data_IF_270843322528
#
_entry.id   IF_270843322528
#
_cell.length_a   1.000
_cell.length_b   1.000
_cell.length_c   1.000
_cell.angle_alpha   90.00
_cell.angle_beta   90.00
_cell.angle_gamma   90.00
#
_symmetry.space_group_name_H-M   'P 1'
#
loop_
_entity.id
_entity.type
_entity.pdbx_description
1 polymer ?
#
# COMPACT_ATOMS: atom_id res chain seq x y z
N UNK A 1 -5.48 -11.73 -5.27
CA UNK A 1 -5.33 -10.74 -6.69
C UNK A 1 -3.79 -10.44 -7.13
N UNK A 2 -3.64 -9.90 -5.90
CA UNK A 2 -2.22 -8.70 -6.00
C UNK A 2 -0.96 -9.08 -5.05
N UNK A 3 -0.51 -9.99 -5.17
CA UNK A 3 0.26 -10.56 -3.82
C UNK A 3 1.62 -9.48 -3.56
N UNK A 4 2.36 -8.92 -2.47
CA UNK A 4 3.45 -8.49 -2.17
C UNK A 4 4.77 -9.59 -1.84
N UNK A 5 5.84 -9.97 -2.25
CA UNK A 5 6.72 -10.32 -1.66
C UNK A 5 7.25 -10.08 -0.71
N UNK A 6 7.85 -10.73 0.07
CA UNK A 6 9.02 -10.52 1.15
C UNK A 6 10.43 -9.84 0.22
N UNK A 7 10.96 -8.42 1.15
CA UNK A 7 12.10 -7.79 0.12
C UNK A 7 11.05 -6.93 -0.71
N UNK A 8 9.74 -6.98 -0.89
CA UNK A 8 9.13 -6.05 -2.03
C UNK A 8 8.40 -4.64 -1.59
N UNK A 9 8.14 -3.74 -2.67
CA UNK A 9 7.81 -2.72 -2.59
C UNK A 9 6.39 -2.41 -2.83
N UNK A 10 5.55 -2.09 -2.12
CA UNK A 10 3.73 -1.73 -2.75
C UNK A 10 3.65 -0.22 -1.72
N UNK A 11 2.13 0.33 -2.51
CA UNK A 11 2.39 1.33 -2.15
C UNK A 11 0.28 1.85 -2.19
N UNK A 12 -0.08 2.54 -1.54
CA UNK A 12 -1.53 2.17 -1.13
C UNK A 12 -1.91 3.64 -1.46
N UNK A 13 -2.35 4.31 -2.54
CA UNK A 13 -3.04 5.20 -3.04
C UNK A 13 -4.22 5.35 -2.44
N UNK A 14 -4.89 6.43 -2.00
CA UNK A 14 -6.11 6.50 -1.65
C UNK A 14 -6.85 8.38 -1.07
N UNK A 15 -7.92 8.25 -1.86
CA UNK A 15 -8.51 9.73 -1.12
C UNK A 15 -8.63 9.23 0.42
N UNK A 16 -8.61 10.48 0.75
CA UNK A 16 -9.13 10.59 2.32
C UNK A 16 -10.57 9.51 3.02
N UNK A 17 -10.30 9.24 4.08
CA UNK A 17 -11.75 8.22 4.30
C UNK A 17 -12.16 7.08 3.65
N UNK A 18 -11.18 6.45 2.91
CA UNK A 18 -10.93 4.86 1.86
C UNK A 18 -10.42 3.70 2.61
N UNK A 19 -10.08 4.59 4.10
CA UNK A 19 -9.27 2.90 5.13
C UNK A 19 -8.26 2.41 4.62
N UNK A 20 -7.19 3.48 4.57
CA UNK A 20 -5.96 3.10 4.19
C UNK A 20 -5.13 2.97 5.64
N UNK A 21 -5.28 3.64 6.38
CA UNK A 21 -4.75 2.70 7.85
C UNK A 21 -5.11 1.81 8.53
N UNK A 22 -6.47 1.33 7.63
CA UNK A 22 -6.99 -0.38 8.35
C UNK A 22 -6.72 -0.96 7.26
N UNK A 23 -6.34 -0.80 6.16
CA UNK A 23 -5.79 -1.67 5.45
C UNK A 23 -3.71 -1.70 5.62
N UNK A 24 -3.44 -1.22 6.04
CA UNK A 24 -2.40 -1.14 7.01
C UNK A 24 -2.36 -1.83 8.32
N UNK A 25 -3.32 -1.73 9.27
CA UNK A 25 -3.46 -2.90 10.04
C UNK A 25 -3.71 -3.86 9.75
N UNK A 26 -4.28 -4.49 9.17
CA UNK A 26 -4.92 -5.81 8.34
C UNK A 26 -3.68 -6.43 7.44
N UNK A 27 -2.97 -5.55 6.79
CA UNK A 27 -1.26 -6.04 6.45
C UNK A 27 -0.17 -6.65 7.41
N UNK A 28 -0.31 -5.86 9.01
CA UNK A 28 0.89 -6.09 9.94
C UNK A 28 0.35 -6.75 10.58
N UNK A 29 -1.05 -6.86 10.82
CA UNK A 29 -1.68 -8.43 11.39
C UNK A 29 -1.58 -9.61 10.63
N UNK A 30 -1.43 -9.82 9.39
CA UNK A 30 -1.30 -11.01 8.65
C UNK A 30 0.16 -11.35 8.33
N UNK A 31 1.20 -10.13 8.42
CA UNK A 31 2.63 -10.43 7.73
C UNK A 31 3.05 -11.17 8.69
N UNK A 32 3.75 -12.22 7.67
CA UNK A 32 4.93 -13.07 7.91
C UNK A 32 6.57 -12.32 8.42
N UNK A 33 6.20 -11.48 9.04
CA UNK A 33 7.22 -10.35 9.79
C UNK A 33 7.62 -10.73 11.03
N UNK A 34 8.77 -10.63 11.16
CA UNK A 34 9.60 -10.68 12.59
C UNK A 34 9.47 -9.31 13.39
N UNK A 35 9.22 -8.10 12.22
CA UNK A 35 9.48 -6.78 13.16
C UNK A 35 8.35 -5.83 12.13
N UNK A 36 7.36 -4.86 12.57
CA UNK A 36 6.83 -4.20 12.06
C UNK A 36 7.06 -2.86 12.74
N UNK A 37 7.23 -2.39 11.72
CA UNK A 37 7.80 -0.51 11.56
C UNK A 37 6.74 0.45 11.14
N UNK A 38 5.82 1.08 11.81
CA UNK A 38 5.43 2.08 11.61
C UNK A 38 5.56 3.29 11.55
N UNK A 39 5.78 4.08 10.41
CA UNK A 39 6.29 5.77 10.19
C UNK A 39 5.10 6.32 10.52
N UNK A 40 4.83 6.76 11.46
CA UNK A 40 3.45 8.33 11.00
C UNK A 40 4.25 9.48 10.94
N UNK A 41 3.57 9.79 9.48
CA UNK A 41 4.49 11.08 9.13
C UNK A 41 3.52 12.02 8.70
N UNK A 42 3.35 13.02 10.07
CA UNK A 42 2.57 14.31 10.08
C UNK A 42 1.70 14.46 9.82
N UNK A 43 1.02 12.57 10.81
CA UNK A 43 -0.47 12.12 10.77
C UNK A 43 -1.24 13.38 11.63
N UNK A 44 -2.62 13.37 11.74
CA UNK A 44 -3.31 13.87 12.69
C UNK A 44 -3.17 13.10 14.13
N UNK A 45 -3.05 14.24 15.52
CA UNK A 45 -2.81 13.41 16.77
C UNK A 45 -3.56 12.15 16.72
N UNK A 46 -5.18 12.68 16.81
CA UNK A 46 -6.05 12.04 16.39
C UNK A 46 -6.45 10.19 16.12
N UNK A 47 -5.31 10.40 14.79
CA UNK A 47 -5.43 9.30 14.02
C UNK A 47 -4.21 8.20 14.68
N UNK A 48 -2.69 8.86 15.06
CA UNK A 48 -1.55 8.77 16.07
C UNK A 48 -2.20 8.19 17.32
N UNK A 49 -3.42 8.48 17.70
CA UNK A 49 -3.92 8.38 19.72
C UNK A 49 -4.01 6.59 19.11
N UNK A 50 -5.50 6.92 17.63
CA UNK A 50 -5.59 5.77 17.14
C UNK A 50 -5.03 4.35 17.25
N UNK A 51 -4.13 4.41 16.64
CA UNK A 51 -2.83 3.63 16.42
C UNK A 51 -2.32 3.07 17.90
N UNK A 52 -1.92 4.20 18.70
CA UNK A 52 -1.97 3.37 20.50
C UNK A 52 -2.64 2.43 21.21
N UNK A 53 -4.11 3.46 20.78
CA UNK A 53 -5.31 2.89 21.42
C UNK A 53 -5.42 1.39 20.79
N UNK A 54 -5.58 0.91 19.26
CA UNK A 54 -5.55 0.04 18.62
C UNK A 54 -4.82 -1.15 18.39
N UNK A 55 -3.64 -0.89 18.31
CA UNK A 55 -2.91 -2.41 18.63
C UNK A 55 -2.33 -3.13 18.87
N UNK A 56 -2.66 -2.64 20.78
CA UNK A 56 -2.04 -3.10 21.60
C UNK A 56 -2.96 -3.85 22.30
N UNK A 57 -4.37 -4.18 21.41
CA UNK A 57 -5.82 -5.13 21.14
C UNK A 57 -5.52 -6.23 19.92
N UNK A 58 -4.93 -5.83 18.90
CA UNK A 58 -4.43 -6.71 18.00
C UNK A 58 -3.82 -7.67 18.17
N UNK A 59 -4.56 -9.34 18.33
CA UNK A 59 -3.44 -10.11 18.31
C UNK A 59 -2.50 -10.73 16.87
N UNK A 60 -1.75 -11.48 16.90
CA UNK A 60 -0.80 -11.85 15.86
C UNK A 60 -1.68 -13.18 16.02
N UNK A 61 -2.42 -13.44 14.43
CA UNK A 61 -2.38 -15.15 14.31
C UNK A 61 -1.91 -15.88 14.13
N UNK A 62 -0.68 -15.78 13.99
CA UNK A 62 0.59 -16.53 13.61
C UNK A 62 1.39 -17.04 15.08
N UNK A 63 1.55 -16.18 15.94
CA UNK A 63 1.78 -16.71 17.32
C UNK A 63 1.43 -16.22 18.31
N UNK A 64 -0.38 -16.13 18.28
CA UNK A 64 -0.67 -15.84 19.64
C UNK A 64 -0.58 -14.22 19.87
N UNK A 65 0.62 -14.10 20.31
CA UNK A 65 0.72 -12.52 20.96
C UNK A 65 0.53 -11.26 20.95
N UNK A 66 0.42 -10.42 21.67
CA UNK A 66 -0.11 -9.23 21.00
C UNK A 66 1.02 -8.44 19.79
N UNK A 67 0.24 -7.97 18.81
CA UNK A 67 1.03 -7.61 17.92
C UNK A 67 2.08 -6.38 18.22
N UNK A 68 1.89 -5.41 19.07
CA UNK A 68 2.66 -4.19 19.93
C UNK A 68 4.04 -5.03 20.40
N UNK A 69 4.07 -6.17 20.61
CA UNK A 69 5.46 -6.92 20.73
C UNK A 69 6.41 -6.93 19.87
N UNK A 70 6.05 -7.02 18.92
CA UNK A 70 6.99 -6.94 17.41
C UNK A 70 6.65 -5.78 16.79
N UNK A 71 6.45 -4.68 17.57
CA UNK A 71 6.04 -3.18 15.91
C UNK A 71 6.65 -2.29 17.09
N UNK A 72 7.34 -1.15 16.18
CA UNK A 72 7.67 -0.36 16.56
C UNK A 72 6.92 1.06 16.04
N UNK A 73 6.72 2.25 16.82
CA UNK A 73 6.11 2.82 15.98
C UNK A 73 6.52 4.82 16.12
N UNK A 74 7.08 5.26 15.36
CA UNK A 74 7.53 6.30 15.07
C UNK A 74 6.79 7.09 14.49
N UNK A 75 6.26 8.02 15.44
CA UNK A 75 5.12 8.78 15.66
C UNK A 75 5.40 10.09 15.11
N UNK A 76 5.44 11.06 13.88
CA UNK A 76 5.51 11.88 14.02
C UNK A 76 4.35 12.99 13.73
N UNK A 77 3.53 14.13 14.39
CA UNK A 77 2.53 14.58 14.20
C UNK A 77 2.64 15.80 13.46
N UNK A 78 1.50 16.24 12.41
CA UNK A 78 1.52 17.45 12.00
C UNK A 78 1.97 18.57 12.66
N UNK A 79 1.59 18.92 13.54
CA UNK A 79 2.26 20.11 14.92
C UNK A 79 3.83 19.93 14.68
N UNK A 80 4.19 19.41 14.47
CA UNK A 80 6.12 19.23 14.79
C UNK A 80 6.51 20.25 13.75
N UNK A 81 8.03 20.38 13.80
CA UNK A 81 8.64 21.28 12.87
C UNK A 81 8.67 20.15 11.08
N UNK A 82 8.82 20.67 10.57
CA UNK A 82 8.92 20.33 8.99
C UNK A 82 10.38 19.24 8.72
N UNK A 83 11.71 19.54 9.16
CA UNK A 83 12.95 18.91 9.22
C UNK A 83 12.29 17.55 10.01
N UNK A 84 12.06 17.41 11.22
CA UNK A 84 11.62 16.14 11.78
C UNK A 84 10.39 15.45 11.04
N UNK A 85 9.67 15.79 10.34
CA UNK A 85 8.59 15.49 9.87
C UNK A 85 9.25 14.47 8.55
N UNK A 86 10.37 14.93 7.75
CA UNK A 86 11.51 14.92 6.90
C UNK A 86 12.05 13.41 7.30
N UNK A 87 12.86 13.76 8.40
CA UNK A 87 13.53 12.53 9.12
C UNK A 87 12.96 11.59 9.84
N UNK A 88 11.54 11.49 9.94
CA UNK A 88 11.53 10.64 10.53
C UNK A 88 11.22 9.43 10.00
N UNK A 89 11.08 9.66 8.11
CA UNK A 89 10.82 8.49 7.40
C UNK A 89 11.91 7.94 7.09
N UNK A 90 13.06 8.82 7.21
CA UNK A 90 14.90 8.17 7.29
C UNK A 90 14.80 7.47 8.39
N UNK A 91 14.53 7.80 9.97
CA UNK A 91 14.75 7.13 10.91
C UNK A 91 14.28 6.03 10.66
N UNK A 92 12.97 5.88 10.13
CA UNK A 92 12.01 4.82 10.00
C UNK A 92 12.83 3.32 9.60
N UNK A 93 13.66 3.76 8.39
CA UNK A 93 14.02 2.96 7.31
C UNK A 93 15.40 2.97 7.86
N UNK A 94 16.01 3.32 8.86
CA UNK A 94 17.37 3.51 9.03
C UNK A 94 17.82 1.94 10.55
N UNK A 95 15.94 2.10 11.12
CA UNK A 95 15.84 1.40 12.00
C UNK A 95 15.60 0.08 11.17
N UNK A 96 14.69 0.03 9.97
CA UNK A 96 14.50 -1.08 9.53
C UNK A 96 15.98 -1.47 8.78
N UNK A 97 16.72 -1.17 8.59
CA UNK A 97 18.10 -1.53 7.73
C UNK A 97 18.87 -2.10 8.86
N UNK A 98 18.77 -1.54 10.49
CA UNK A 98 19.89 -2.50 11.19
C UNK A 98 19.13 -3.94 11.57
N UNK A 99 17.93 -4.05 11.64
CA UNK A 99 17.56 -5.08 12.24
C UNK A 99 17.47 -5.79 10.72
N UNK A 100 17.13 -5.51 9.83
CA UNK A 100 17.26 -6.44 8.27
C UNK A 100 18.90 -7.02 8.09
N UNK A 101 20.04 -6.30 9.22
CA UNK A 101 21.49 -6.68 8.95
C UNK A 101 21.60 -7.88 10.60
N UNK A 102 20.45 -7.92 10.97
CA UNK A 102 20.41 -9.26 12.23
C UNK A 102 20.11 -10.00 11.58
N UNK A 103 19.78 -10.16 10.02
CA UNK A 103 18.48 -11.62 9.14
C UNK A 103 17.43 -11.79 9.97
N UNK A 104 16.75 -10.28 9.97
CA UNK A 104 15.15 -10.04 10.25
C UNK A 104 14.54 -10.06 9.03
N UNK A 105 12.90 -10.49 9.23
CA UNK A 105 12.29 -9.85 8.28
C UNK A 105 11.43 -8.48 8.84
N UNK A 106 11.72 -7.75 8.19
CA UNK A 106 10.94 -6.37 8.67
C UNK A 106 9.99 -5.80 7.42
N UNK A 107 8.84 -5.71 8.27
CA UNK A 107 7.62 -4.74 7.53
C UNK A 107 7.85 -3.07 7.58
N UNK A 108 8.08 -2.29 6.66
CA UNK A 108 7.98 -0.96 7.10
C UNK A 108 6.91 -0.56 5.98
N UNK A 109 5.69 0.35 7.51
CA UNK A 109 4.83 1.27 6.61
C UNK A 109 5.36 2.67 6.87
N UNK A 110 5.23 3.29 5.91
CA UNK A 110 4.81 5.01 5.87
C UNK A 110 3.41 5.27 5.92
N UNK A 111 2.58 6.23 6.79
CA UNK A 111 1.73 6.55 6.50
C UNK A 111 1.78 9.06 7.47
N UNK A 112 1.91 9.53 6.47
CA UNK A 112 1.09 8.76 4.17
C UNK A 112 2.71 9.84 3.87
N UNK A 113 3.03 8.86 2.78
CA UNK A 113 4.76 9.27 2.12
C UNK A 113 4.18 11.02 1.64
N UNK A 114 2.60 10.92 1.16
CA UNK A 114 2.49 12.63 0.59
C UNK A 114 3.02 13.52 2.16
N UNK A 115 2.50 13.53 2.82
CA UNK A 115 3.21 14.40 4.05
C UNK A 115 4.67 14.52 4.29
N UNK A 116 5.44 13.50 3.93
CA UNK A 116 7.04 13.87 4.07
C UNK A 116 7.27 14.58 2.21
N UNK A 117 6.60 13.88 1.35
CA UNK A 117 6.88 14.80 0.14
C UNK A 117 6.36 15.91 0.50
N UNK A 118 5.37 16.52 0.69
CA UNK A 118 5.43 18.20 1.52
C UNK A 118 6.38 18.81 2.26
N UNK A 119 6.64 17.94 3.08
CA UNK A 119 8.02 18.11 4.15
C UNK A 119 9.23 18.75 2.77
N UNK A 120 9.41 18.21 2.23
CA UNK A 120 10.59 17.86 1.12
C UNK A 120 10.41 19.37 0.15
N UNK A 121 9.06 19.48 -0.28
CA UNK A 121 8.58 20.86 -0.56
C UNK A 121 8.88 22.14 0.16
N UNK A 122 8.12 22.32 1.19
CA UNK A 122 8.92 23.08 1.92
C UNK A 122 9.92 23.43 2.67
N UNK A 123 11.04 22.05 2.95
CA UNK A 123 12.04 22.37 2.62
C UNK A 123 13.14 23.24 1.36
N UNK A 124 12.53 23.03 0.04
CA UNK A 124 13.28 23.32 -1.30
C UNK A 124 13.20 24.78 -1.47
N UNK A 125 11.77 25.08 -1.59
CA UNK A 125 11.28 25.95 -1.28
C UNK A 125 11.73 27.17 -0.11
N UNK A 126 12.59 26.90 1.05
CA UNK A 126 12.99 27.72 2.06
C UNK A 126 14.52 27.91 1.14
N UNK A 127 15.28 26.80 0.52
CA UNK A 127 16.34 26.60 0.71
C UNK A 127 16.31 27.74 -0.63
N UNK A 128 15.12 28.40 -1.31
CA UNK A 128 15.07 29.32 -2.33
C UNK A 128 15.77 28.21 -3.82
N UNK A 129 14.88 26.87 -3.79
CA UNK A 129 15.76 26.09 -5.17
C UNK A 129 14.70 26.26 -6.20
N UNK A 130 15.20 25.68 -7.15
CA UNK A 130 14.64 25.94 -8.27
C UNK A 130 12.96 24.89 -8.39
N UNK A 131 12.16 25.27 -8.27
CA UNK A 131 10.92 24.29 -7.82
C UNK A 131 10.40 23.48 -9.76
N UNK A 132 10.16 22.39 -9.31
CA UNK A 132 9.51 21.56 -9.99
C UNK A 132 8.04 21.34 -10.29
N UNK A 133 7.85 20.71 -11.18
CA UNK A 133 6.40 20.51 -11.22
C UNK A 133 5.40 20.51 -9.38
N UNK A 134 4.11 21.00 -9.72
CA UNK A 134 3.40 21.47 -8.59
C UNK A 134 4.41 21.84 -7.49
N UNK A 135 5.40 22.89 -7.64
CA UNK A 135 6.19 22.93 -6.53
C UNK A 135 7.28 21.89 -6.00
N UNK A 136 7.29 21.19 -6.04
CA UNK A 136 8.37 20.01 -5.37
C UNK A 136 9.65 20.15 -5.68
N UNK A 137 10.73 19.50 -5.21
CA UNK A 137 12.00 19.52 -5.70
C UNK A 137 12.09 18.49 -7.29
N UNK A 138 12.92 19.47 -8.09
CA UNK A 138 12.99 18.76 -9.62
C UNK A 138 13.52 17.12 -9.48
N UNK A 139 13.94 16.93 -8.48
CA UNK A 139 14.86 15.54 -7.79
C UNK A 139 13.60 14.85 -7.07
N UNK A 140 12.50 15.05 -6.79
CA UNK A 140 11.61 14.00 -6.28
C UNK A 140 11.82 13.09 -6.82
N UNK A 141 11.67 12.96 -7.97
CA UNK A 141 11.65 11.14 -8.59
C UNK A 141 12.58 10.78 -8.58
N UNK A 142 14.18 11.18 -8.22
CA UNK A 142 15.23 10.52 -7.51
C UNK A 142 15.00 9.96 -5.99
N UNK A 143 14.51 11.17 -5.44
CA UNK A 143 14.68 11.09 -3.51
C UNK A 143 13.36 9.91 -3.60
N UNK A 144 12.61 9.63 -3.87
CA UNK A 144 11.55 8.73 -3.98
C UNK A 144 12.06 7.15 -4.31
N UNK A 145 13.10 7.33 -5.86
CA UNK A 145 13.02 6.18 -6.39
C UNK A 145 14.41 5.77 -5.13
N UNK A 146 15.35 5.99 -4.61
CA UNK A 146 16.49 6.12 -3.47
C UNK A 146 15.99 5.22 -2.35
N UNK A 147 14.93 5.89 -2.08
CA UNK A 147 14.56 5.79 -0.77
C UNK A 147 13.56 4.20 -0.58
N UNK A 148 12.93 4.25 -1.99
CA UNK A 148 12.28 3.14 -2.28
C UNK A 148 13.26 1.72 -2.51
N UNK A 149 14.63 2.35 -3.12
CA UNK A 149 15.32 0.99 -3.44
C UNK A 149 16.24 0.41 -2.32
N UNK A 150 16.15 1.31 -1.38
CA UNK A 150 16.69 0.51 0.45
C UNK A 150 15.57 -0.26 0.69
N UNK A 151 14.13 -0.77 0.09
CA UNK A 151 13.71 -1.72 0.59
C UNK A 151 14.30 -3.10 -0.21
N UNK A 152 14.25 -4.42 0.19
CA UNK A 152 14.47 -5.47 -0.45
C UNK A 152 15.06 -6.67 0.38
N UNK A 153 15.28 -8.00 -0.20
CA UNK A 153 16.09 -9.45 0.23
C UNK A 153 17.51 -9.25 0.18
N UNK A 154 18.36 -9.30 1.55
CA UNK A 154 19.52 -9.55 1.09
C UNK A 154 20.26 -10.38 1.75
N UNK A 155 21.35 -10.94 1.21
CA UNK A 155 21.22 -12.32 2.09
C UNK A 155 22.86 -11.58 2.45
N UNK A 156 23.20 -12.33 3.86
CA UNK A 156 23.99 -11.80 4.98
C UNK A 156 25.92 -12.39 4.30
N UNK A 157 26.33 -12.22 5.53
CA UNK A 157 27.63 -12.81 5.00
C UNK A 157 28.00 -14.21 5.72
N UNK A 158 26.95 -14.53 6.75
CA UNK A 158 26.83 -15.71 7.56
C UNK A 158 25.76 -16.90 7.10
N UNK A 159 25.23 -16.39 5.70
CA UNK A 159 24.29 -17.23 5.06
C UNK A 159 23.48 -16.92 5.60
N UNK A 160 23.03 -16.31 6.18
CA UNK A 160 21.36 -15.72 6.94
C UNK A 160 20.94 -14.44 5.86
N UNK A 161 19.69 -14.66 5.85
CA UNK A 161 18.59 -13.36 4.95
C UNK A 161 18.10 -12.54 5.75
N UNK A 162 17.71 -11.43 5.33
CA UNK A 162 17.29 -10.20 6.14
C UNK A 162 16.21 -9.56 4.65
N UNK A 163 15.63 -8.86 5.56
CA UNK A 163 14.41 -8.14 4.12
C UNK A 163 14.15 -7.35 4.82
N UNK A 164 13.46 -5.93 3.93
CA UNK A 164 12.60 -4.82 4.43
C UNK A 164 11.20 -4.94 3.33
N UNK A 165 10.60 -4.99 3.83
CA UNK A 165 8.69 -5.03 2.98
C UNK A 165 8.79 -3.27 3.31
N UNK A 166 8.79 -2.75 2.41
CA UNK A 166 8.35 -1.42 2.32
C UNK A 166 6.80 -0.94 1.84
N UNK A 167 6.11 -0.48 2.77
CA UNK A 167 4.40 -0.05 2.09
C UNK A 167 4.15 1.77 2.50
N UNK A 168 4.04 1.93 1.11
CA UNK A 168 3.48 3.20 1.28
C UNK A 168 2.34 3.43 1.60
N UNK A 169 1.53 5.14 2.28
CA UNK A 169 0.59 5.60 1.50
C UNK A 169 0.64 6.54 0.90
N UNK A 170 -0.18 7.15 -0.41
CA UNK A 170 -0.17 7.96 -0.61
C UNK A 170 -2.00 8.76 -0.50
N UNK A 171 -2.22 9.87 0.21
CA UNK A 171 -3.27 10.96 -0.11
C UNK A 171 -3.01 11.90 -1.19
N UNK A 172 -3.16 11.95 -2.66
CA UNK A 172 -3.26 12.10 -3.42
C UNK A 172 -3.91 13.63 -2.74
N UNK A 173 -3.87 14.98 -3.29
CA UNK A 173 -5.04 16.12 -3.07
C UNK A 173 -5.92 15.75 -4.01
N UNK A 174 -7.09 16.04 -3.45
CA UNK A 174 -8.25 15.81 -4.26
C UNK A 174 -8.60 14.63 -5.16
N UNK A 175 -7.79 13.69 -4.61
CA UNK A 175 -7.98 12.12 -5.24
C UNK A 175 -7.15 12.20 -6.54
N UNK A 176 -6.28 13.29 -6.98
CA UNK A 176 -5.68 13.01 -8.25
C UNK A 176 -4.43 11.99 -8.55
N UNK A 177 -4.67 10.94 -8.92
CA UNK A 177 -3.85 9.74 -8.66
C UNK A 177 -2.76 10.59 -9.87
N UNK A 178 -2.66 11.76 -10.63
CA UNK A 178 -1.94 12.07 -11.48
C UNK A 178 -0.63 13.29 -11.08
N UNK A 179 -0.94 13.19 -9.72
CA UNK A 179 0.11 14.29 -8.89
C UNK A 179 1.61 13.67 -9.13
N UNK A 180 2.40 14.71 -8.61
CA UNK A 180 4.05 13.69 -8.96
C UNK A 180 4.17 13.45 -8.42
N UNK A 181 3.82 12.99 -6.97
CA UNK A 181 4.42 12.19 -5.86
C UNK A 181 3.68 10.60 -6.21
N UNK A 182 2.38 10.60 -6.55
CA UNK A 182 1.74 9.26 -6.61
C UNK A 182 2.52 8.37 -7.98
N UNK A 183 2.80 9.71 -8.91
CA UNK A 183 2.90 9.21 -10.41
C UNK A 183 4.73 8.35 -10.37
N UNK A 184 5.40 8.70 -9.40
CA UNK A 184 6.84 8.54 -9.04
C UNK A 184 6.48 7.30 -8.39
N UNK A 185 6.00 7.51 -7.11
CA UNK A 185 5.50 6.09 -6.80
C UNK A 185 5.15 5.04 -7.40
N UNK A 186 4.61 5.55 -8.33
CA UNK A 186 3.85 4.11 -9.27
C UNK A 186 5.12 4.07 -9.87
N UNK A 187 6.35 4.92 -10.37
CA UNK A 187 7.18 3.84 -11.13
C UNK A 187 8.02 2.82 -10.60
N UNK A 188 8.09 3.20 -9.17
CA UNK A 188 8.94 2.47 -8.49
C UNK A 188 8.58 0.99 -7.58
N UNK A 189 7.30 1.54 -6.98
CA UNK A 189 6.66 0.49 -6.56
C UNK A 189 6.19 -0.20 -7.05
N UNK A 190 6.81 -1.99 -6.82
CA UNK A 190 6.35 -2.98 -7.78
C UNK A 190 4.70 -3.95 -7.19
N UNK A 191 4.06 -2.90 -6.12
CA UNK A 191 2.28 -3.68 -6.20
C UNK A 191 2.17 -2.40 -5.84
N UNK A 192 0.70 -2.13 -6.06
CA UNK A 192 -0.25 -1.01 -6.22
C UNK A 192 -1.65 -1.27 -5.50
N UNK A 193 -2.40 -0.72 -4.80
CA UNK A 193 -3.42 -1.17 -4.18
C UNK A 193 -4.05 0.27 -4.18
N UNK A 194 -5.07 0.39 -5.07
CA UNK A 194 -5.95 1.59 -5.66
C UNK A 194 -7.06 1.81 -4.65
N UNK A 195 -7.14 2.72 -3.63
CA UNK A 195 -8.78 2.83 -3.12
C UNK A 195 -9.24 3.66 -4.05
N UNK A 196 -10.57 3.03 -4.08
CA UNK A 196 -11.53 4.21 -4.59
C UNK A 196 -13.01 4.28 -3.42
N UNK A 197 -12.92 5.46 -3.86
CA UNK A 197 -13.77 6.76 -2.74
C UNK A 197 -15.56 5.88 -3.14
N UNK A 198 -15.66 5.56 -4.49
CA UNK A 198 -17.12 5.47 -4.81
C UNK A 198 -17.19 3.21 -4.19
N UNK A 199 -16.43 2.50 -3.43
CA UNK A 199 -16.18 1.89 -2.87
C UNK A 199 -16.44 1.73 -1.43
N UNK A 200 -15.63 2.93 -1.15
CA UNK A 200 -15.93 2.83 0.32
C UNK A 200 -17.11 3.47 0.21
N UNK A 201 -17.88 4.58 -0.47
CA UNK A 201 -18.89 5.38 0.08
C UNK A 201 -19.91 4.02 0.02
N UNK A 202 -20.03 3.05 -1.09
CA UNK A 202 -21.02 1.65 -1.33
C UNK A 202 -20.42 0.85 -0.01
N UNK A 203 -20.29 1.51 1.02
CA UNK A 203 -19.37 0.27 2.29
C UNK A 203 -18.66 -1.14 1.74
N UNK A 204 -18.14 -1.08 0.74
CA UNK A 204 -17.22 -2.28 0.23
C UNK A 204 -16.04 -2.26 0.98
N UNK A 205 -15.19 -2.85 1.83
CA UNK A 205 -14.31 -2.96 2.59
C UNK A 205 -13.73 -4.59 2.33
N UNK A 206 -12.21 -4.45 2.24
CA UNK A 206 -11.54 -3.12 1.79
C UNK A 206 -11.26 -2.08 0.25
N UNK A 207 -11.79 -1.13 0.36
CA UNK A 207 -11.98 -0.45 -0.91
C UNK A 207 -11.06 -0.37 -1.70
N UNK A 208 -10.56 -1.60 -1.63
CA UNK A 208 -8.94 -1.98 -3.21
C UNK A 208 -10.23 -2.11 -4.53
N UNK A 209 -9.74 -1.36 -5.46
CA UNK A 209 -10.29 -1.40 -7.00
C UNK A 209 -9.11 -2.77 -7.21
N UNK A 210 -9.75 -3.94 -7.84
CA UNK A 210 -9.00 -5.19 -8.13
C UNK A 210 -8.64 -4.88 -9.81
N UNK A 211 -9.43 -3.87 -10.55
CA UNK A 211 -9.19 -3.53 -11.81
C UNK A 211 -7.40 -2.63 -12.13
N UNK A 212 -7.77 -2.20 -11.54
CA UNK A 212 -6.87 -0.58 -11.37
C UNK A 212 -5.52 -1.51 -10.82
N UNK A 213 -5.38 -1.82 -9.36
CA UNK A 213 -4.65 -2.51 -8.72
C UNK A 213 -3.84 -4.06 -9.75
N UNK A 214 -2.56 -3.70 -9.04
CA UNK A 214 -1.76 -4.80 -9.74
C UNK A 214 -0.33 -5.37 -8.80
N UNK A 215 -0.05 -5.85 -9.10
CA UNK A 215 1.40 -6.78 -8.65
C UNK A 215 2.10 -7.41 -9.82
N UNK A 216 3.45 -6.83 -9.62
CA UNK A 216 4.34 -6.95 -11.01
C UNK A 216 5.09 -8.39 -10.18
N UNK A 217 4.99 -8.51 -9.54
CA UNK A 217 5.62 -10.00 -8.82
C UNK A 217 5.06 -11.02 -9.16
N UNK A 218 4.00 -11.24 -9.63
CA UNK A 218 3.31 -12.19 -10.78
C UNK A 218 4.06 -12.57 -12.42
N UNK A 219 4.72 -11.70 -12.57
CA UNK A 219 5.19 -11.49 -14.01
C UNK A 219 6.81 -12.51 -13.71
N UNK A 220 7.51 -12.68 -12.31
CA UNK A 220 8.34 -13.36 -12.10
C UNK A 220 8.46 -14.87 -12.15
N UNK A 221 9.42 -15.53 -13.09
CA UNK A 221 9.21 -16.82 -12.77
C UNK A 221 9.12 -17.57 -12.36
N UNK A 222 9.93 -17.23 -10.65
CA UNK A 222 10.59 -17.60 -9.51
C UNK A 222 9.08 -17.70 -8.91
N UNK A 223 8.41 -16.76 -8.89
CA UNK A 223 7.06 -16.56 -8.24
C UNK A 223 6.01 -17.66 -8.58
N UNK A 224 6.04 -17.86 -10.36
CA UNK A 224 5.47 -18.85 -10.57
C UNK A 224 5.81 -20.18 -10.30
N UNK A 225 7.20 -20.43 -10.19
CA UNK A 225 7.38 -21.87 -9.70
C UNK A 225 6.99 -22.20 -8.20
N UNK A 226 7.26 -20.93 -7.22
CA UNK A 226 6.97 -21.18 -5.95
C UNK A 226 5.39 -21.14 -5.66
N UNK A 227 4.40 -20.92 -6.35
CA UNK A 227 3.22 -21.13 -6.79
C UNK A 227 2.52 -21.81 -7.06
N UNK A 228 3.22 -22.68 -7.74
CA UNK A 228 3.03 -23.96 -8.88
C UNK A 228 3.15 -25.21 -7.80
N UNK A 229 4.14 -24.87 -6.86
CA UNK A 229 4.91 -26.23 -5.78
C UNK A 229 4.32 -26.28 -4.55
N UNK A 230 4.00 -24.61 -4.57
CA UNK A 230 3.05 -24.85 -2.78
C UNK A 230 1.48 -24.36 -2.75
N UNK A 231 1.30 -24.28 -4.22
CA UNK A 231 -0.57 -23.59 -3.77
C UNK A 231 -1.25 -24.72 -5.24
N UNK A 232 -1.14 -24.17 -6.35
CA UNK A 232 -1.90 -24.91 -7.45
C UNK A 232 -1.17 -24.38 -8.73
N UNK A 233 -1.08 -25.07 -9.85
CA UNK A 233 -0.96 -24.16 -11.25
C UNK A 233 -1.28 -23.97 -11.73
N UNK A 234 -2.97 -24.07 -11.40
CA UNK A 234 -3.64 -22.72 -12.40
C UNK A 234 -3.71 -21.65 -11.82
N UNK A 235 -3.58 -21.65 -10.55
CA UNK A 235 -3.28 -20.54 -9.92
C UNK A 235 -3.18 -18.83 -10.78
N UNK A 236 -2.48 -18.36 -11.55
CA UNK A 236 -2.17 -17.83 -12.09
C UNK A 236 -3.05 -17.71 -13.56
N UNK A 237 -3.33 -18.85 -14.18
CA UNK A 237 -4.64 -18.87 -14.93
C UNK A 237 -5.64 -18.10 -14.78
N UNK A 238 -6.24 -19.04 -13.15
CA UNK A 238 -7.14 -18.00 -12.60
C UNK A 238 -7.59 -16.74 -12.32
N UNK A 239 -6.35 -16.42 -11.96
CA UNK A 239 -6.24 -14.59 -11.56
C UNK A 239 -6.72 -13.89 -12.70
N UNK A 240 -5.58 -14.24 -13.55
CA UNK A 240 -5.97 -13.30 -15.23
C UNK A 240 -7.48 -13.90 -15.44
N UNK A 241 -7.93 -14.51 -15.54
CA UNK A 241 -9.67 -15.06 -16.09
C UNK A 241 -10.23 -14.22 -14.83
N UNK A 242 -10.44 -13.90 -13.88
CA UNK A 242 -11.02 -13.28 -12.96
C UNK A 242 -10.62 -12.03 -12.81
N UNK A 243 -9.79 -11.25 -13.43
CA UNK A 243 -9.19 -9.75 -14.35
C UNK A 243 -9.73 -9.38 -15.08
N UNK A 244 -10.15 -10.34 -16.15
CA UNK A 244 -11.33 -10.61 -17.35
C UNK A 244 -12.17 -10.51 -16.85
N UNK A 245 -12.33 -11.10 -16.18
CA UNK A 245 -14.60 -10.98 -15.69
C UNK A 245 -14.63 -9.79 -15.26
N UNK A 246 -13.93 -9.20 -14.21
CA UNK A 246 -13.89 -8.13 -13.53
C UNK A 246 -14.06 -7.11 -14.14
N UNK A 247 -13.19 -7.05 -14.73
CA UNK A 247 -13.52 -5.66 -16.28
C UNK A 247 -13.96 -5.90 -16.93
N UNK A 248 -14.80 -6.82 -17.96
CA UNK A 248 -15.98 -7.05 -18.47
C UNK A 248 -17.20 -6.96 -17.72
N UNK A 249 -17.16 -6.82 -16.23
CA UNK A 249 -18.27 -6.42 -15.20
C UNK A 249 -18.68 -5.22 -15.16
N UNK A 250 -17.35 -4.85 -15.30
CA UNK A 250 -17.26 -2.88 -14.98
C UNK A 250 -17.82 -2.38 -16.75
N UNK A 251 -16.94 -2.76 -17.89
CA UNK A 251 -17.65 -2.36 -18.69
C UNK A 251 -19.50 -2.30 -18.88
N UNK A 252 -19.52 -3.72 -18.47
CA UNK A 252 -21.53 -4.04 -18.86
C UNK A 252 -22.14 -2.55 -17.81
N UNK A 253 -21.16 -2.61 -16.35
CA UNK A 253 -22.19 -1.35 -16.13
C UNK A 253 -22.23 -0.50 -16.27
N UNK A 254 -21.30 0.10 -16.77
CA UNK A 254 -21.36 1.12 -17.41
C UNK A 254 -21.80 1.52 -18.99
N UNK A 255 -22.16 0.14 -19.50
CA UNK A 255 -23.16 0.32 -20.49
C UNK A 255 -24.91 0.78 -19.70
N UNK A 256 -25.12 -0.23 -18.96
CA UNK A 256 -26.22 -0.21 -17.72
C UNK A 256 -26.54 1.03 -17.71
N UNK A 257 -25.25 2.17 -17.16
CA UNK A 257 -25.59 3.22 -16.84
C UNK A 257 -26.37 4.62 -17.77
N UNK A 258 -25.89 4.34 -18.59
CA UNK A 258 -25.75 4.54 -20.18
C UNK A 258 -27.05 4.50 -20.55
N UNK A 259 -27.33 3.21 -21.03
CA UNK A 259 -28.38 2.65 -22.26
C UNK A 259 -29.91 1.95 -20.99
N UNK A 260 -29.60 2.07 -20.05
CA UNK A 260 -30.34 0.95 -18.86
C UNK A 260 -30.66 -0.31 -18.90
N UNK A 261 -31.65 -0.53 -17.54
CA UNK A 261 -31.26 -2.18 -17.78
C UNK A 261 -32.04 -2.85 -19.22
N UNK A 262 -33.23 -2.74 -19.74
CA UNK A 262 -33.71 -2.95 -20.75
C UNK A 262 -32.51 -2.87 -22.16
N UNK A 263 -31.59 -2.21 -22.20
CA UNK A 263 -30.93 -2.05 -23.60
C UNK A 263 -29.69 -3.46 -23.31
N UNK A 264 -29.30 -4.14 -22.21
CA UNK A 264 -28.53 -5.34 -21.93
C UNK A 264 -29.16 -6.54 -22.16
N UNK A 265 -28.34 -7.59 -23.19
CA UNK A 265 -28.84 -8.78 -22.62
C UNK A 265 -28.84 -9.60 -21.50
N UNK A 266 -29.59 -10.36 -21.04
CA UNK A 266 -30.23 -11.14 -19.28
C UNK A 266 -28.87 -11.94 -19.16
N UNK A 267 -27.93 -12.40 -19.62
CA UNK A 267 -26.88 -12.71 -19.80
C UNK A 267 -25.55 -12.20 -19.26
N UNK A 268 -25.33 -11.03 -19.29
CA UNK A 268 -24.72 -9.90 -19.29
C UNK A 268 -25.11 -9.44 -17.24
N UNK A 269 -26.40 -9.49 -16.72
CA UNK A 269 -26.38 -9.36 -15.64
C UNK A 269 -25.96 -9.98 -14.53
N UNK A 270 -25.74 -11.56 -14.81
CA UNK A 270 -24.52 -12.77 -14.19
C UNK A 270 -23.77 -12.10 -14.01
N UNK A 271 -22.75 -11.43 -14.54
CA UNK A 271 -21.58 -10.83 -14.34
C UNK A 271 -21.65 -10.00 -13.84
N UNK A 272 -22.29 -8.88 -13.66
CA UNK A 272 -22.53 -7.89 -12.44
C UNK A 272 -22.72 -8.47 -11.20
N UNK A 273 -23.56 -9.69 -11.01
CA UNK A 273 -23.62 -10.30 -9.47
C UNK A 273 -22.00 -10.67 -9.21
N UNK A 274 -21.00 -11.05 -9.65
CA UNK A 274 -20.21 -11.66 -9.78
C UNK A 274 -18.69 -10.25 -9.19
N UNK A 275 -19.17 -9.19 -9.84
CA UNK A 275 -17.99 -8.04 -9.52
C UNK A 275 -18.65 -6.95 -8.42
N UNK A 276 -20.27 -7.46 -8.02
CA UNK A 276 -20.91 -6.67 -6.91
C UNK A 276 -21.39 -8.22 -5.94
N UNK A 277 -20.54 -8.40 -5.15
CA UNK A 277 -21.12 -9.72 -4.32
C UNK A 277 -22.30 -8.89 -3.40
N UNK A 278 -23.11 -9.82 -3.73
CA UNK A 278 -24.34 -9.36 -2.75
C UNK A 278 -24.68 -8.86 -1.71
N UNK A 279 -25.10 -8.28 -0.44
CA UNK A 279 -25.24 -8.00 0.51
C UNK A 279 -25.63 -8.86 1.48
N UNK A 280 -24.45 -9.98 1.40
CA UNK A 280 -25.06 -10.74 2.57
C UNK A 280 -24.29 -10.10 3.73
N UNK A 281 -25.06 -9.50 4.45
CA UNK A 281 -24.23 -8.88 5.94
C UNK A 281 -23.64 -10.05 6.67
N UNK A 282 -22.16 -10.13 7.15
CA UNK A 282 -21.95 -10.60 7.98
C UNK A 282 -22.05 -10.13 9.34
N UNK A 283 -22.66 -10.26 9.53
CA UNK A 283 -22.77 -9.48 11.56
C UNK A 283 -21.97 -10.21 12.01
#
# INVERSE_FOLDING_TARGET
LNPIVEGGTGFIPGPFGTGKTVLQHAISKQAEADIVIIAACGERANEVVEIFTEFPELVDPHTGRKLMERTIIIANTSNMPVAAREASVYTAMSLAEYYRSMGLKVLLMADSTSRWAQALREMSNRMEELPGPDAFPMDISAIISNFYGRAGYVKLGNDETGSITFIGTVSPAGGNLKEPVTENTKKVARCFYALEQDRADKKRYPAVNPIDSYSKYIEYPEFEEYIKDHINDEWIGKVNELKTRLQRGKEIAEQINILGDDGVPVEYLSLIHISEPTRRSYI
#
